data_IF_849680824932
#
_entry.id   IF_849680824932
#
_cell.length_a   1.000
_cell.length_b   1.000
_cell.length_c   1.000
_cell.angle_alpha   90.00
_cell.angle_beta   90.00
_cell.angle_gamma   90.00
#
_symmetry.space_group_name_H-M   'P 1'
#
loop_
_entity.id
_entity.type
_entity.pdbx_description
1 polymer ?
#
# COMPACT_ATOMS: atom_id res chain seq x y z
N UNK A 1 -3.83 -33.82 -2.19
CA UNK A 1 -4.55 -34.46 -3.82
C UNK A 1 -5.20 -32.83 -4.13
N UNK A 2 -4.10 -32.79 -5.44
CA UNK A 2 -4.12 -31.15 -5.90
C UNK A 2 -5.83 -30.68 -6.41
N UNK A 3 -6.26 -29.90 -5.71
CA UNK A 3 -7.80 -28.69 -5.96
C UNK A 3 -6.99 -27.77 -7.05
N UNK A 4 -8.16 -28.12 -8.14
CA UNK A 4 -8.24 -27.24 -9.07
C UNK A 4 -9.15 -26.30 -9.16
N UNK A 5 -8.59 -24.74 -9.05
CA UNK A 5 -9.11 -23.84 -8.92
C UNK A 5 -10.68 -23.50 -9.83
N UNK A 6 -12.18 -24.01 -9.25
CA UNK A 6 -13.13 -23.34 -10.10
C UNK A 6 -13.10 -22.34 -11.08
N UNK A 7 -12.51 -21.38 -10.09
CA UNK A 7 -13.12 -19.97 -10.84
C UNK A 7 -12.09 -19.49 -12.03
N UNK A 8 -10.86 -20.28 -12.22
CA UNK A 8 -10.55 -20.42 -13.34
C UNK A 8 -10.60 -21.08 -14.94
N UNK A 9 -11.56 -21.89 -14.68
CA UNK A 9 -12.40 -22.65 -16.06
C UNK A 9 -13.11 -21.74 -16.47
N UNK A 10 -13.88 -21.02 -15.63
CA UNK A 10 -14.96 -20.59 -15.81
C UNK A 10 -14.80 -19.70 -16.60
N UNK A 11 -13.60 -18.50 -16.44
CA UNK A 11 -13.01 -17.74 -17.21
C UNK A 11 -12.00 -17.98 -18.44
N UNK A 12 -11.57 -19.03 -18.18
CA UNK A 12 -10.50 -19.53 -19.72
C UNK A 12 -11.82 -20.43 -20.70
N UNK A 13 -13.12 -20.84 -19.88
CA UNK A 13 -13.82 -21.37 -20.52
C UNK A 13 -14.70 -20.92 -21.65
N UNK A 14 -15.07 -19.12 -21.14
CA UNK A 14 -16.06 -18.29 -21.73
C UNK A 14 -15.63 -18.13 -22.62
N UNK A 15 -14.13 -17.56 -22.44
CA UNK A 15 -13.18 -17.08 -23.14
C UNK A 15 -13.02 -17.67 -24.65
N UNK A 16 -13.05 -18.64 -24.17
CA UNK A 16 -12.74 -19.78 -25.42
C UNK A 16 -14.13 -19.85 -26.75
N UNK A 17 -15.48 -19.85 -26.35
CA UNK A 17 -16.37 -20.21 -26.34
C UNK A 17 -16.80 -18.74 -27.58
N UNK A 18 -16.45 -17.74 -26.76
CA UNK A 18 -16.43 -16.60 -27.03
C UNK A 18 -15.60 -15.78 -28.83
N UNK A 19 -14.08 -16.32 -28.31
CA UNK A 19 -13.79 -16.27 -29.61
C UNK A 19 -14.10 -17.38 -30.54
N UNK A 20 -14.53 -18.62 -30.33
CA UNK A 20 -15.16 -19.25 -31.47
C UNK A 20 -16.33 -18.57 -32.19
N UNK A 21 -17.46 -18.18 -31.32
CA UNK A 21 -17.88 -17.31 -32.21
C UNK A 21 -17.76 -16.26 -32.72
N UNK A 22 -16.44 -15.42 -32.31
CA UNK A 22 -15.79 -14.16 -33.05
C UNK A 22 -15.39 -14.90 -34.08
N UNK A 23 -14.67 -15.93 -34.52
CA UNK A 23 -14.14 -16.08 -34.97
C UNK A 23 -14.91 -16.88 -35.98
N UNK A 24 -16.12 -17.52 -35.96
CA UNK A 24 -16.65 -18.01 -37.13
C UNK A 24 -17.56 -16.38 -37.25
N UNK A 25 -17.86 -15.54 -37.13
CA UNK A 25 -18.95 -14.38 -37.75
C UNK A 25 -17.63 -13.70 -38.22
N UNK A 26 -16.22 -13.41 -37.57
CA UNK A 26 -15.14 -13.08 -38.75
C UNK A 26 -14.95 -13.66 -40.15
N UNK A 27 -15.13 -15.10 -40.45
CA UNK A 27 -14.72 -15.36 -41.33
C UNK A 27 -16.06 -15.46 -42.35
N UNK A 28 -17.30 -15.59 -41.88
CA UNK A 28 -18.03 -14.94 -42.20
C UNK A 28 -18.35 -13.37 -43.18
N UNK A 29 -18.01 -13.25 -42.53
CA UNK A 29 -17.74 -11.37 -42.98
C UNK A 29 -17.00 -11.87 -44.22
N UNK A 30 -15.67 -12.13 -43.87
CA UNK A 30 -14.71 -12.56 -44.67
C UNK A 30 -15.32 -13.39 -46.39
N UNK A 31 -16.19 -13.83 -46.02
CA UNK A 31 -16.51 -14.51 -47.21
C UNK A 31 -18.24 -13.92 -47.69
N UNK A 32 -18.24 -12.29 -47.09
CA UNK A 32 -19.26 -11.22 -48.28
C UNK A 32 -20.54 -11.20 -47.33
N UNK A 33 -20.13 -11.75 -45.90
CA UNK A 33 -21.74 -12.21 -44.86
C UNK A 33 -22.11 -10.86 -44.40
N UNK A 34 -21.66 -9.72 -44.41
CA UNK A 34 -21.77 -8.45 -44.07
C UNK A 34 -22.16 -8.42 -42.27
N UNK A 35 -22.66 -9.23 -41.72
CA UNK A 35 -23.36 -9.24 -40.06
C UNK A 35 -22.68 -9.55 -39.15
N UNK A 36 -21.60 -9.41 -39.01
CA UNK A 36 -20.21 -9.89 -37.93
C UNK A 36 -21.21 -9.70 -36.49
N UNK A 37 -21.56 -8.08 -36.46
CA UNK A 37 -22.05 -7.36 -34.78
C UNK A 37 -23.69 -8.57 -34.56
N UNK A 38 -24.03 -8.59 -35.52
CA UNK A 38 -25.67 -9.40 -35.63
C UNK A 38 -25.36 -10.50 -35.68
N UNK A 39 -24.47 -11.13 -36.41
CA UNK A 39 -24.41 -12.41 -35.65
C UNK A 39 -24.15 -13.00 -34.59
N UNK A 40 -23.11 -12.18 -34.11
CA UNK A 40 -22.34 -12.00 -32.31
C UNK A 40 -23.75 -12.35 -31.53
N UNK A 41 -24.34 -10.72 -32.27
CA UNK A 41 -25.74 -10.50 -31.02
C UNK A 41 -26.37 -11.91 -30.50
N UNK A 42 -26.93 -12.66 -32.39
CA UNK A 42 -27.90 -13.90 -31.98
C UNK A 42 -26.78 -14.50 -31.53
N UNK A 43 -26.01 -15.33 -31.78
CA UNK A 43 -25.25 -15.97 -30.95
C UNK A 43 -25.05 -15.93 -29.15
N UNK A 44 -25.06 -14.91 -29.05
CA UNK A 44 -25.13 -14.33 -27.84
C UNK A 44 -26.57 -14.69 -26.59
N UNK A 45 -26.97 -14.27 -27.55
CA UNK A 45 -28.69 -14.30 -27.07
C UNK A 45 -28.96 -15.79 -27.23
N UNK A 46 -28.92 -16.42 -27.97
CA UNK A 46 -29.21 -18.12 -27.85
C UNK A 46 -28.55 -18.89 -26.85
N UNK A 47 -26.82 -18.47 -26.46
CA UNK A 47 -26.05 -19.64 -26.44
C UNK A 47 -25.49 -19.23 -25.01
N UNK A 48 -25.33 -17.78 -25.07
CA UNK A 48 -24.62 -17.04 -23.62
C UNK A 48 -25.72 -16.06 -22.83
N UNK A 49 -26.97 -16.49 -22.51
CA UNK A 49 -27.83 -16.07 -21.33
C UNK A 49 -28.09 -17.11 -20.80
N UNK A 50 -27.90 -16.62 -19.06
CA UNK A 50 -28.26 -17.18 -18.14
C UNK A 50 -30.18 -18.04 -18.37
N UNK A 51 -30.55 -17.28 -18.90
CA UNK A 51 -31.91 -17.85 -19.08
C UNK A 51 -32.40 -19.03 -19.95
N UNK A 52 -31.42 -19.26 -20.78
CA UNK A 52 -31.34 -20.32 -22.04
C UNK A 52 -30.63 -21.50 -21.17
N UNK A 53 -31.14 -22.52 -22.21
CA UNK A 53 -31.47 -24.11 -21.59
C UNK A 53 -30.28 -24.55 -22.54
N UNK A 54 -29.02 -23.99 -22.45
CA UNK A 54 -27.97 -24.67 -22.92
C UNK A 54 -26.74 -24.81 -21.99
N UNK A 55 -26.06 -25.55 -21.88
CA UNK A 55 -24.63 -26.12 -21.49
C UNK A 55 -24.05 -24.71 -20.81
N UNK A 56 -23.83 -24.01 -21.81
CA UNK A 56 -23.46 -22.34 -21.15
C UNK A 56 -24.11 -21.71 -20.59
N UNK A 57 -25.73 -21.89 -20.63
CA UNK A 57 -26.26 -21.24 -20.16
C UNK A 57 -26.58 -21.24 -18.26
N UNK A 58 -26.38 -23.13 -18.21
CA UNK A 58 -26.05 -23.80 -17.36
C UNK A 58 -24.92 -23.70 -16.37
N UNK A 59 -24.08 -23.55 -17.09
CA UNK A 59 -22.56 -22.82 -16.56
C UNK A 59 -22.43 -21.61 -16.23
N UNK A 60 -23.29 -20.59 -16.44
CA UNK A 60 -23.59 -19.16 -15.52
C UNK A 60 -24.75 -19.45 -14.75
N UNK A 61 -25.66 -20.03 -15.22
CA UNK A 61 -26.31 -20.09 -13.77
C UNK A 61 -25.57 -20.54 -12.45
N UNK A 62 -24.88 -21.75 -12.58
CA UNK A 62 -24.32 -22.28 -11.63
C UNK A 62 -23.18 -21.32 -11.07
N UNK A 63 -22.46 -20.29 -11.82
CA UNK A 63 -21.45 -19.73 -11.51
C UNK A 63 -22.52 -18.47 -10.71
N UNK A 64 -23.44 -18.10 -11.01
CA UNK A 64 -24.52 -17.22 -10.27
C UNK A 64 -24.93 -17.14 -8.78
N UNK A 65 -25.37 -18.91 -8.63
CA UNK A 65 -25.72 -19.93 -7.74
C UNK A 65 -24.44 -19.26 -6.67
N UNK A 66 -23.08 -20.09 -7.05
CA UNK A 66 -22.24 -20.31 -6.06
C UNK A 66 -21.66 -18.97 -6.04
N UNK A 67 -21.66 -17.75 -6.45
CA UNK A 67 -21.40 -16.54 -6.29
C UNK A 67 -22.48 -16.11 -5.37
N UNK A 68 -23.98 -16.35 -5.32
CA UNK A 68 -25.12 -16.22 -4.02
C UNK A 68 -24.39 -16.92 -2.98
N UNK A 69 -24.39 -18.57 -3.26
CA UNK A 69 -23.65 -19.29 -1.91
C UNK A 69 -22.51 -18.81 -1.39
N UNK A 70 -21.03 -17.92 -2.30
CA UNK A 70 -20.33 -17.66 -1.58
C UNK A 70 -20.45 -15.97 -0.86
N UNK A 71 -21.15 -15.55 -1.21
CA UNK A 71 -22.05 -14.39 -0.24
C UNK A 71 -22.73 -14.75 1.12
N UNK A 72 -23.30 -15.98 0.90
CA UNK A 72 -24.28 -15.95 2.07
C UNK A 72 -23.82 -16.95 2.72
N UNK A 73 -23.14 -18.07 2.53
CA UNK A 73 -22.85 -19.19 3.48
C UNK A 73 -21.24 -19.34 4.22
N UNK A 74 -20.23 -19.34 3.46
CA UNK A 74 -19.20 -18.95 3.88
C UNK A 74 -17.26 -18.38 3.90
N UNK A 75 -17.92 -17.18 4.79
CA UNK A 75 -16.03 -16.99 5.40
C UNK A 75 -15.43 -18.18 6.64
N UNK A 76 -13.92 -18.40 6.06
CA UNK A 76 -13.11 -19.06 7.17
C UNK A 76 -12.74 -18.69 8.46
N UNK A 77 -13.11 -17.24 8.54
CA UNK A 77 -12.69 -16.26 9.68
C UNK A 77 -13.67 -14.68 9.52
N UNK A 78 -14.87 -15.57 9.85
CA UNK A 78 -16.19 -14.33 9.89
C UNK A 78 -15.71 -13.83 11.25
N UNK A 79 -16.01 -12.30 11.20
CA UNK A 79 -16.09 -11.42 12.18
C UNK A 79 -17.32 -11.55 12.36
N UNK A 80 -17.91 -11.26 13.60
CA UNK A 80 -19.81 -11.08 14.19
C UNK A 80 -19.83 -10.50 15.38
N UNK A 81 -21.01 -9.68 15.12
CA UNK A 81 -21.26 -9.23 16.45
C UNK A 81 -22.50 -9.62 17.49
N UNK A 82 -22.26 -9.46 18.43
CA UNK A 82 -23.47 -9.68 19.75
C UNK A 82 -24.45 -8.99 18.96
N UNK A 83 -25.72 -9.13 19.67
CA UNK A 83 -26.77 -8.50 19.12
C UNK A 83 -27.12 -7.34 19.63
N UNK A 84 -26.18 -6.46 20.67
CA UNK A 84 -25.98 -5.23 21.00
C UNK A 84 -24.92 -4.63 20.21
N UNK A 85 -24.25 -5.21 19.32
CA UNK A 85 -23.77 -4.71 18.35
C UNK A 85 -22.00 -3.81 19.53
N UNK A 86 -21.98 -4.26 21.03
CA UNK A 86 -20.98 -4.30 22.03
C UNK A 86 -19.79 -5.07 22.01
N UNK A 87 -20.18 -6.32 21.14
CA UNK A 87 -18.64 -7.33 21.25
C UNK A 87 -18.68 -7.95 19.75
N UNK A 88 -17.57 -7.49 19.02
CA UNK A 88 -16.85 -8.07 17.99
C UNK A 88 -16.15 -9.35 18.22
N UNK A 89 -16.36 -10.47 18.05
CA UNK A 89 -16.13 -11.36 17.79
C UNK A 89 -15.20 -11.74 16.90
N UNK A 90 -13.71 -12.42 16.65
CA UNK A 90 -13.05 -12.65 15.57
C UNK A 90 -12.12 -13.92 15.79
N UNK A 91 -12.43 -15.26 15.27
CA UNK A 91 -12.22 -16.14 15.69
C UNK A 91 -12.30 -16.56 16.92
N UNK A 92 -11.63 -16.70 17.93
CA UNK A 92 -11.72 -17.36 19.66
C UNK A 92 -11.30 -15.93 20.56
N UNK A 93 -11.29 -14.82 20.02
CA UNK A 93 -11.27 -13.87 20.36
C UNK A 93 -12.13 -12.37 20.33
N UNK A 94 -12.69 -12.10 21.57
CA UNK A 94 -14.10 -10.85 21.66
C UNK A 94 -13.29 -9.94 21.77
N UNK A 95 -13.68 -8.77 21.63
CA UNK A 95 -13.65 -7.35 21.48
C UNK A 95 -14.74 -6.65 21.81
N UNK A 96 -14.58 -6.22 22.99
CA UNK A 96 -15.59 -5.08 23.31
C UNK A 96 -15.88 -3.52 22.46
N UNK A 97 -16.36 -2.81 21.88
CA UNK A 97 -16.28 -1.72 21.84
C UNK A 97 -15.63 -0.53 21.58
N UNK A 98 -15.62 -0.50 23.70
CA UNK A 98 -15.05 0.14 24.02
C UNK A 98 -13.56 0.11 24.42
N UNK A 99 -13.44 -1.03 24.01
CA UNK A 99 -11.68 -1.69 23.84
C UNK A 99 -10.67 -1.05 22.47
N UNK A 100 -11.68 -0.88 21.53
CA UNK A 100 -10.83 -0.31 20.26
C UNK A 100 -10.18 0.92 20.28
N UNK A 101 -10.67 2.29 20.93
CA UNK A 101 -10.11 3.68 21.18
C UNK A 101 -8.73 3.09 21.66
N UNK A 102 -8.97 1.92 22.81
CA UNK A 102 -7.34 2.41 23.42
C UNK A 102 -6.67 1.13 23.12
N UNK A 103 -7.33 0.15 22.18
CA UNK A 103 -6.09 -0.85 21.33
C UNK A 103 -5.37 0.20 20.52
N UNK A 104 -6.14 1.56 19.39
CA UNK A 104 -5.48 1.90 18.43
C UNK A 104 -4.37 2.91 19.43
N UNK A 105 -4.72 3.89 20.37
CA UNK A 105 -4.14 4.77 21.23
C UNK A 105 -2.65 3.57 21.55
N UNK A 106 -3.17 2.66 22.08
CA UNK A 106 -1.70 1.72 22.39
C UNK A 106 -0.79 1.31 21.45
N UNK A 107 -1.49 1.21 20.44
CA UNK A 107 -0.61 1.02 19.20
C UNK A 107 0.40 2.13 18.82
N UNK A 108 -0.40 3.18 18.80
CA UNK A 108 0.14 4.60 18.21
C UNK A 108 1.57 5.02 19.55
N UNK A 109 1.07 4.82 20.71
CA UNK A 109 1.86 4.45 21.61
C UNK A 109 3.34 4.25 21.66
N UNK A 110 3.27 2.89 21.48
CA UNK A 110 4.40 1.95 21.01
C UNK A 110 4.78 1.80 19.72
N UNK A 111 4.36 2.62 18.72
CA UNK A 111 4.75 2.78 17.28
C UNK A 111 5.80 4.20 17.95
N UNK A 112 5.16 5.17 18.63
CA UNK A 112 5.89 6.49 18.21
C UNK A 112 6.94 6.27 19.21
N UNK A 113 7.24 5.25 20.20
CA UNK A 113 8.47 4.54 20.81
C UNK A 113 8.97 3.65 20.04
N UNK A 114 8.39 3.15 18.80
CA UNK A 114 9.64 2.63 18.36
C UNK A 114 10.12 3.51 17.49
N UNK A 115 9.50 4.74 16.68
CA UNK A 115 10.46 5.27 15.84
C UNK A 115 10.96 6.22 16.82
N UNK A 116 10.95 6.64 17.82
CA UNK A 116 11.87 7.60 18.29
C UNK A 116 12.91 7.02 19.02
N UNK A 117 12.79 5.78 20.36
CA UNK A 117 13.86 5.35 20.92
C UNK A 117 14.43 4.53 20.19
N UNK A 118 14.16 3.82 18.57
CA UNK A 118 14.63 2.75 18.34
C UNK A 118 15.36 2.86 16.64
N UNK A 119 14.28 3.44 16.20
CA UNK A 119 14.77 3.89 15.18
C UNK A 119 15.71 5.73 14.43
N UNK A 120 14.95 6.42 15.44
CA UNK A 120 15.90 7.55 15.54
C UNK A 120 16.87 7.66 16.95
N UNK A 121 16.73 6.19 17.64
CA UNK A 121 17.92 6.19 18.55
C UNK A 121 17.73 7.02 20.12
N UNK A 122 16.64 7.83 20.14
CA UNK A 122 16.35 8.16 21.29
C UNK A 122 16.73 10.03 21.04
N UNK A 123 17.39 10.06 20.20
CA UNK A 123 18.28 11.30 20.13
C UNK A 123 17.32 12.64 20.55
N UNK A 124 18.12 13.71 21.82
CA UNK A 124 17.21 14.62 21.98
C UNK A 124 17.13 15.84 21.15
N UNK A 125 16.60 16.44 20.90
CA UNK A 125 16.99 18.40 19.98
C UNK A 125 16.25 17.85 18.98
N UNK A 126 15.64 16.87 18.67
CA UNK A 126 15.58 16.98 16.99
C UNK A 126 14.22 17.56 16.94
N UNK A 127 14.03 18.12 15.82
CA UNK A 127 12.39 19.15 15.57
C UNK A 127 11.68 17.94 15.33
N UNK A 128 10.66 18.13 15.79
CA UNK A 128 9.59 17.14 15.11
C UNK A 128 8.65 17.66 13.75
N UNK A 129 8.80 16.54 12.87
CA UNK A 129 7.78 17.75 12.22
C UNK A 129 6.14 17.06 11.94
N UNK A 130 5.93 18.87 11.54
CA UNK A 130 4.16 18.61 11.61
C UNK A 130 3.62 18.93 10.50
N UNK A 131 2.91 18.78 9.85
CA UNK A 131 2.02 19.04 8.85
C UNK A 131 1.73 20.55 8.11
N UNK A 132 1.53 20.96 9.76
CA UNK A 132 1.02 22.45 9.54
C UNK A 132 2.21 23.61 9.62
N UNK A 133 3.66 23.20 9.83
CA UNK A 133 4.47 23.46 9.56
C UNK A 133 5.27 23.54 8.36
N UNK A 134 5.17 22.31 7.00
CA UNK A 134 5.60 22.23 5.97
C UNK A 134 4.70 22.76 4.82
N UNK A 135 5.52 23.18 3.81
CA UNK A 135 5.03 23.38 2.86
C UNK A 135 5.03 22.24 1.51
N UNK A 136 4.28 21.81 0.84
CA UNK A 136 4.19 20.76 -0.68
C UNK A 136 3.66 21.69 -1.35
N UNK A 137 4.48 21.44 -2.93
CA UNK A 137 4.15 22.08 -4.11
C UNK A 137 3.98 20.77 -4.95
N UNK A 138 1.94 20.65 -5.09
CA UNK A 138 1.74 19.80 -6.24
C UNK A 138 2.15 20.40 -7.61
N UNK A 139 2.15 21.00 -7.72
CA UNK A 139 2.73 21.91 -9.22
C UNK A 139 4.47 21.21 -9.70
N UNK A 140 4.99 20.50 -9.24
CA UNK A 140 6.69 20.18 -9.04
C UNK A 140 6.30 18.26 -9.84
N UNK A 141 6.38 18.35 -10.78
CA UNK A 141 6.43 17.00 -11.56
C UNK A 141 7.93 16.47 -11.57
N UNK A 142 9.12 16.82 -11.12
CA UNK A 142 10.25 16.75 -11.18
C UNK A 142 10.20 15.12 -10.43
N UNK A 143 10.93 13.44 -10.93
CA UNK A 143 11.01 12.73 -10.79
C UNK A 143 12.06 12.61 -9.49
N UNK A 144 11.32 11.98 -8.27
CA UNK A 144 12.52 12.37 -7.28
C UNK A 144 11.58 13.10 -6.42
N UNK A 145 11.25 13.91 -6.71
CA UNK A 145 11.31 15.27 -5.91
C UNK A 145 9.76 14.78 -4.66
N UNK A 146 9.93 15.61 -3.57
CA UNK A 146 8.75 15.15 -2.06
C UNK A 146 8.79 16.48 -1.36
N UNK A 147 8.46 16.76 -0.55
CA UNK A 147 8.39 18.14 0.12
C UNK A 147 9.46 18.23 1.11
N UNK A 148 10.38 17.14 1.38
CA UNK A 148 11.43 17.82 2.02
C UNK A 148 12.55 18.66 0.97
N UNK A 149 11.81 18.82 -0.15
CA UNK A 149 13.03 19.51 -1.40
C UNK A 149 11.69 21.04 -1.29
N UNK A 150 11.42 21.18 -0.64
CA UNK A 150 10.72 22.61 -1.14
C UNK A 150 11.66 23.68 -0.08
N UNK A 151 11.83 24.89 -1.10
CA UNK A 151 12.75 25.99 -0.49
C UNK A 151 12.31 26.62 0.89
N UNK A 152 10.60 26.53 1.17
CA UNK A 152 10.84 26.77 2.79
C UNK A 152 10.44 25.89 3.83
N UNK A 153 10.79 24.26 2.99
CA UNK A 153 10.60 23.33 4.20
C UNK A 153 12.68 23.45 4.69
N UNK A 154 13.32 23.97 4.18
CA UNK A 154 15.04 24.29 4.30
C UNK A 154 15.30 23.93 5.66
N UNK A 155 14.83 25.53 6.67
CA UNK A 155 14.93 25.32 8.08
C UNK A 155 14.45 24.49 9.15
N UNK A 156 13.69 23.38 8.39
CA UNK A 156 13.03 22.24 9.24
C UNK A 156 13.79 20.85 8.21
N UNK A 157 13.88 20.48 7.56
CA UNK A 157 14.57 18.92 6.60
C UNK A 157 16.03 19.44 6.61
N UNK A 158 16.67 20.71 6.84
CA UNK A 158 18.35 20.94 6.65
C UNK A 158 19.27 20.23 8.18
N UNK A 159 19.69 19.40 7.43
CA UNK A 159 20.17 18.46 8.30
C UNK A 159 19.54 17.15 8.70
N UNK A 160 18.28 16.87 8.79
CA UNK A 160 17.95 15.63 8.96
C UNK A 160 17.82 14.83 8.60
N UNK A 161 18.54 14.32 7.38
CA UNK A 161 18.94 13.32 6.82
C UNK A 161 19.83 12.86 7.12
N UNK A 162 21.17 13.87 7.70
CA UNK A 162 22.37 13.43 8.27
C UNK A 162 22.32 13.67 9.96
N UNK A 163 20.98 14.16 10.58
CA UNK A 163 21.10 13.96 11.92
C UNK A 163 20.93 12.55 12.66
N UNK A 164 20.74 11.41 12.09
CA UNK A 164 21.05 10.56 12.60
C UNK A 164 22.17 10.21 12.69
N UNK A 165 22.70 10.08 11.34
CA UNK A 165 24.17 9.78 10.92
C UNK A 165 25.50 10.23 12.30
N UNK A 166 25.15 11.64 12.05
CA UNK A 166 25.64 12.74 12.90
C UNK A 166 25.67 12.14 14.41
N UNK A 167 24.65 11.59 14.81
CA UNK A 167 24.24 10.94 15.96
C UNK A 167 24.97 9.49 16.42
N UNK A 168 25.04 8.86 15.17
CA UNK A 168 25.86 7.57 15.05
C UNK A 168 27.27 7.78 15.65
N UNK A 169 27.77 9.11 14.86
CA UNK A 169 29.34 9.45 14.71
C UNK A 169 29.57 9.66 15.84
N UNK A 170 28.96 10.76 16.55
CA UNK A 170 29.36 11.40 18.02
C UNK A 170 29.05 10.84 19.30
N UNK A 171 28.11 9.87 18.86
CA UNK A 171 27.86 8.79 20.37
C UNK A 171 28.38 7.57 20.74
N UNK A 172 29.25 7.30 21.28
CA UNK A 172 29.97 6.15 21.62
C UNK A 172 29.31 4.78 21.98
N UNK A 173 27.82 4.77 22.59
CA UNK A 173 27.30 3.90 22.82
C UNK A 173 26.64 3.19 21.17
N UNK A 174 26.07 4.04 20.12
CA UNK A 174 25.37 4.17 19.10
C UNK A 174 26.15 3.65 18.08
N UNK A 175 27.68 4.32 18.15
CA UNK A 175 28.48 3.96 17.24
C UNK A 175 29.40 2.86 17.34
N UNK A 176 29.38 2.17 18.87
CA UNK A 176 29.75 0.61 19.08
C UNK A 176 28.72 -0.13 18.54
N UNK A 177 27.48 0.13 18.39
CA UNK A 177 26.36 -1.33 18.13
C UNK A 177 26.57 -0.88 16.47
N UNK A 178 26.52 0.03 15.80
CA UNK A 178 26.84 0.13 14.18
C UNK A 178 28.33 0.28 13.76
N UNK A 179 29.49 0.47 14.41
CA UNK A 179 31.08 0.21 13.79
C UNK A 179 31.40 -1.09 14.20
N UNK A 180 32.20 -1.88 13.32
CA UNK A 180 33.40 -2.56 13.76
C UNK A 180 34.57 -2.49 13.26
N UNK A 181 35.57 -2.81 14.03
CA UNK A 181 36.91 -2.66 14.03
C UNK A 181 37.63 -3.55 12.67
N UNK A 182 38.00 -2.53 11.36
CA UNK A 182 38.20 -3.39 10.32
C UNK A 182 39.53 -2.81 9.61
N UNK A 183 40.36 -3.74 9.89
CA UNK A 183 41.76 -4.06 9.32
C UNK A 183 42.07 -3.40 8.37
N UNK A 184 41.24 -3.60 7.26
CA UNK A 184 41.20 -3.35 5.98
C UNK A 184 40.83 -1.75 5.29
N UNK A 185 39.87 -0.86 6.02
CA UNK A 185 39.28 0.25 6.13
C UNK A 185 39.87 1.24 6.06
N UNK A 186 39.83 2.59 5.35
CA UNK A 186 41.18 3.88 5.76
C UNK A 186 40.84 4.18 7.14
N UNK A 187 39.60 4.05 7.45
CA UNK A 187 39.46 4.63 8.90
C UNK A 187 39.57 4.02 9.84
N UNK A 188 39.69 2.37 9.71
CA UNK A 188 39.99 0.92 10.53
C UNK A 188 38.75 0.89 11.44
N UNK A 189 37.34 1.56 11.06
CA UNK A 189 36.33 0.88 11.09
C UNK A 189 35.13 0.74 9.93
N UNK A 190 34.65 -0.48 9.83
CA UNK A 190 33.43 -0.63 8.76
C UNK A 190 31.95 -0.48 9.43
N UNK A 191 31.02 -0.40 8.64
CA UNK A 191 29.69 -0.65 8.83
C UNK A 191 29.48 -1.76 9.31
N UNK A 192 28.77 -2.46 10.54
CA UNK A 192 28.44 -3.85 11.28
C UNK A 192 26.96 -4.10 10.16
N UNK A 193 27.48 -5.05 9.31
CA UNK A 193 26.06 -5.66 8.68
C UNK A 193 24.95 -6.48 9.85
N UNK A 194 25.10 -6.84 10.44
CA UNK A 194 24.22 -7.28 11.69
C UNK A 194 23.14 -6.44 11.93
N UNK A 195 24.09 -4.54 12.34
CA UNK A 195 23.48 -3.81 12.75
C UNK A 195 22.95 -3.10 11.59
N UNK A 196 22.99 -3.07 10.62
CA UNK A 196 22.11 -3.01 9.76
C UNK A 196 20.90 -3.88 9.22
N UNK A 197 21.17 -4.99 9.46
CA UNK A 197 20.03 -6.11 9.51
C UNK A 197 19.16 -5.61 10.56
N UNK A 198 19.62 -5.61 11.53
CA UNK A 198 18.41 -5.45 12.62
C UNK A 198 17.70 -3.92 12.55
N UNK A 199 18.62 -3.37 12.28
CA UNK A 199 17.63 -1.87 11.84
C UNK A 199 16.94 -1.79 10.83
N UNK A 200 17.52 -2.62 10.33
CA UNK A 200 16.26 -2.42 8.74
C UNK A 200 14.94 -3.38 8.99
N UNK A 201 15.07 -4.40 9.83
CA UNK A 201 14.18 -5.33 10.30
C UNK A 201 13.06 -4.27 11.72
N UNK A 202 13.93 -3.57 11.97
CA UNK A 202 13.29 -3.07 12.94
C UNK A 202 12.09 -1.87 12.17
N UNK A 203 12.47 -1.17 11.13
CA UNK A 203 11.95 -0.58 10.36
C UNK A 203 10.86 -1.01 9.32
N UNK A 204 11.11 -2.37 9.06
CA UNK A 204 10.22 -3.55 8.62
C UNK A 204 8.46 -3.91 9.79
N UNK A 205 9.08 -3.59 10.87
CA UNK A 205 8.18 -3.60 12.03
C UNK A 205 7.30 -2.49 12.24
N UNK A 206 8.06 -1.54 12.19
CA UNK A 206 7.53 -0.05 11.99
C UNK A 206 6.58 0.17 10.95
N UNK A 207 6.76 0.32 9.47
CA UNK A 207 6.17 0.45 8.47
C UNK A 207 4.92 -0.71 8.17
N UNK A 208 4.86 -2.18 8.96
CA UNK A 208 3.97 -3.11 8.83
C UNK A 208 2.61 -2.31 9.93
N UNK A 209 3.11 -2.08 11.15
CA UNK A 209 2.22 -1.48 12.19
C UNK A 209 2.01 0.20 11.86
N UNK A 210 2.66 0.41 11.01
CA UNK A 210 2.04 2.02 10.95
C UNK A 210 1.11 1.57 9.73
N UNK A 211 1.10 1.06 9.13
CA UNK A 211 0.42 0.60 7.72
C UNK A 211 -1.18 -0.03 8.21
N UNK A 212 -1.41 -0.51 9.56
CA UNK A 212 -2.67 -0.60 10.48
C UNK A 212 -3.36 0.72 10.34
N UNK A 213 -2.41 1.34 11.71
CA UNK A 213 -2.38 2.74 11.66
C UNK A 213 -3.03 3.58 10.87
N UNK A 214 -2.68 3.98 9.97
CA UNK A 214 -2.83 4.64 8.61
C UNK A 214 -4.27 3.72 7.79
N UNK A 215 -4.39 2.37 7.57
CA UNK A 215 -5.57 1.86 7.60
C UNK A 215 -7.16 2.30 7.92
N UNK A 216 -6.69 2.20 9.36
CA UNK A 216 -7.85 2.08 10.02
C UNK A 216 -8.43 3.63 10.35
N UNK A 217 -7.12 4.80 10.75
CA UNK A 217 -7.32 6.19 10.82
C UNK A 217 -8.26 6.92 9.53
N UNK A 218 -7.62 6.50 8.49
CA UNK A 218 -7.84 7.32 7.26
C UNK A 218 -8.95 7.37 6.93
N UNK A 219 -10.08 6.81 7.84
CA UNK A 219 -11.49 6.58 7.24
C UNK A 219 -11.85 5.26 6.70
N UNK A 220 -13.05 4.96 5.99
CA UNK A 220 -12.99 3.63 4.71
C UNK A 220 -11.67 3.42 4.64
N UNK A 221 -11.21 1.75 4.82
CA UNK A 221 -10.76 1.36 4.41
C UNK A 221 -10.17 1.51 2.91
N UNK A 222 -8.24 1.87 2.21
CA UNK A 222 -7.88 1.70 1.09
C UNK A 222 -8.50 0.36 0.76
N UNK A 223 -8.45 -0.15 -0.26
CA UNK A 223 -8.40 -1.45 -1.15
C UNK A 223 -6.66 -1.86 -0.99
N UNK A 224 -6.37 -3.17 -0.81
CA UNK A 224 -4.69 -3.71 -0.22
C UNK A 224 -4.42 -2.63 -1.57
N UNK A 225 -4.48 -3.39 -3.09
CA UNK A 225 -3.55 -3.04 -4.45
C UNK A 225 -3.51 -1.46 -3.93
N UNK A 226 -4.59 -0.36 -3.88
CA UNK A 226 -4.06 0.99 -4.17
C UNK A 226 -3.37 1.60 -2.55
N UNK A 227 -3.10 0.72 -1.37
CA UNK A 227 -2.61 0.94 -0.26
C UNK A 227 -1.21 1.05 -0.27
N UNK A 228 -0.77 -0.37 -1.12
CA UNK A 228 0.53 -0.67 -0.73
C UNK A 228 1.21 -0.28 -2.02
N UNK A 229 0.27 0.15 -3.07
CA UNK A 229 0.82 1.56 -4.18
C UNK A 229 1.06 2.47 -3.99
N UNK A 230 1.10 2.99 -2.69
CA UNK A 230 0.97 4.29 -2.21
C UNK A 230 2.47 4.67 -2.61
N UNK A 231 2.66 5.94 -3.11
CA UNK A 231 4.19 6.58 -3.39
C UNK A 231 4.54 7.65 -2.74
N UNK A 232 5.86 7.97 -1.69
CA UNK A 232 5.59 9.07 -1.07
C UNK A 232 6.82 10.28 -1.30
N UNK A 233 7.32 10.00 -2.30
CA UNK A 233 7.75 10.99 -3.65
C UNK A 233 7.16 10.81 -5.04
N UNK A 234 7.60 12.11 -5.65
CA UNK A 234 7.58 12.21 -7.15
C UNK A 234 8.24 10.23 -8.00
N UNK A 235 7.14 10.05 -8.77
CA UNK A 235 7.73 8.74 -10.04
C UNK A 235 7.22 9.55 -11.01
N UNK A 236 7.01 8.58 -11.90
CA UNK A 236 6.08 9.07 -13.62
C UNK A 236 4.71 9.72 -13.19
N UNK A 237 4.45 9.81 -11.78
CA UNK A 237 3.21 10.21 -11.35
C UNK A 237 3.20 10.80 -10.40
N UNK A 238 2.08 11.55 -10.35
CA UNK A 238 2.36 12.46 -8.45
C UNK A 238 2.38 11.51 -7.24
N UNK A 239 2.81 11.88 -6.28
CA UNK A 239 3.11 10.76 -5.20
C UNK A 239 1.64 11.00 -4.36
N UNK A 240 1.18 9.40 -3.76
CA UNK A 240 0.09 9.07 -3.16
C UNK A 240 0.04 10.23 -1.41
N UNK A 241 1.29 10.43 -1.26
CA UNK A 241 1.35 11.18 -0.26
C UNK A 241 2.06 12.51 -0.08
N UNK A 242 0.99 13.16 0.11
CA UNK A 242 1.04 14.65 -0.04
C UNK A 242 1.02 15.85 1.38
N UNK A 243 1.07 17.01 1.34
CA UNK A 243 0.18 17.87 2.22
C UNK A 243 -0.65 18.47 1.81
N UNK A 244 -1.97 19.07 2.50
CA UNK A 244 -2.89 19.99 1.93
C UNK A 244 -3.60 19.84 3.37
N UNK A 245 -4.36 21.38 3.43
CA UNK A 245 -4.76 21.73 4.55
C UNK A 245 -4.21 21.28 5.73
N UNK A 246 -2.69 21.94 6.14
CA UNK A 246 -2.32 21.34 7.14
C UNK A 246 -2.25 19.97 7.86
N UNK A 247 -2.46 19.03 6.84
CA UNK A 247 -2.36 17.61 7.32
C UNK A 247 -1.72 17.23 5.76
N UNK A 248 -1.55 15.72 6.68
CA UNK A 248 -1.32 14.55 5.70
C UNK A 248 -2.46 14.27 4.95
N UNK A 249 -2.48 14.08 3.60
CA UNK A 249 -3.15 13.60 2.51
C UNK A 249 -3.05 12.09 1.91
N UNK A 250 -3.84 11.51 1.88
CA UNK A 250 -3.35 10.62 0.91
C UNK A 250 -4.40 10.63 -0.42
N UNK A 251 -4.13 10.61 -1.17
CA UNK A 251 -4.50 10.61 -2.76
C UNK A 251 -4.23 9.37 -3.62
N UNK A 252 -5.16 8.65 -4.14
CA UNK A 252 -4.86 7.26 -4.54
C UNK A 252 -5.98 7.73 -6.11
N UNK A 253 -5.46 6.92 -6.79
CA UNK A 253 -6.75 7.06 -8.10
C UNK A 253 -7.02 5.84 -8.56
N UNK A 254 -7.93 5.16 -8.40
CA UNK A 254 -8.39 3.89 -8.57
C UNK A 254 -10.02 3.89 -9.06
N UNK A 255 -10.57 2.64 -10.37
CA UNK A 255 -11.93 2.60 -10.64
C UNK A 255 -11.67 1.33 -11.17
N UNK A 256 -12.75 0.31 -10.69
CA UNK A 256 -13.12 -1.13 -11.20
C UNK A 256 -13.58 -1.18 -12.87
N UNK A 257 -13.98 0.23 -13.35
CA UNK A 257 -14.38 0.13 -14.72
C UNK A 257 -13.32 1.42 -15.08
N UNK A 258 -12.50 1.71 -14.77
CA UNK A 258 -11.16 2.43 -15.83
C UNK A 258 -11.20 2.14 -16.85
N UNK A 259 -10.99 0.58 -17.70
CA UNK A 259 -11.43 0.20 -19.14
C UNK A 259 -12.45 0.55 -19.86
N UNK A 260 -13.55 0.59 -18.98
CA UNK A 260 -14.91 1.03 -19.26
C UNK A 260 -14.90 2.74 -19.50
N UNK A 261 -14.72 3.22 -18.93
CA UNK A 261 -15.51 4.80 -18.74
C UNK A 261 -14.46 5.70 -18.93
N UNK A 262 -12.86 5.18 -18.87
CA UNK A 262 -11.54 6.30 -19.20
C UNK A 262 -11.88 7.29 -18.11
N UNK A 263 -12.51 7.76 -16.94
CA UNK A 263 -12.40 8.37 -16.23
C UNK A 263 -11.82 7.88 -15.23
N UNK A 264 -10.91 8.89 -14.26
CA UNK A 264 -10.55 9.01 -12.82
C UNK A 264 -11.51 8.77 -12.11
N UNK A 265 -11.25 8.89 -10.67
CA UNK A 265 -12.43 8.51 -9.44
C UNK A 265 -11.21 8.67 -8.40
N UNK A 266 -11.09 10.19 -8.16
CA UNK A 266 -9.93 10.33 -6.69
C UNK A 266 -10.51 10.15 -5.41
N UNK A 267 -10.11 9.41 -4.86
CA UNK A 267 -9.80 8.87 -3.29
C UNK A 267 -9.10 9.41 -2.68
N UNK A 268 -9.37 10.63 -1.73
CA UNK A 268 -8.67 11.50 -1.09
C UNK A 268 -8.82 11.29 0.24
N UNK A 269 -7.66 10.73 1.31
CA UNK A 269 -8.04 10.85 2.80
C UNK A 269 -7.07 11.71 3.79
N UNK A 270 -7.80 12.05 4.71
CA UNK A 270 -6.54 13.17 5.77
C UNK A 270 -6.35 12.00 6.83
N UNK A 271 -4.93 11.82 6.85
CA UNK A 271 -4.43 11.25 8.01
C UNK A 271 -4.92 11.67 9.79
N UNK A 272 -5.17 11.43 10.76
CA UNK A 272 -5.60 11.74 12.02
C UNK A 272 -3.86 12.35 12.28
N UNK A 273 -4.06 13.83 12.66
CA UNK A 273 -2.90 14.70 12.98
C UNK A 273 -1.57 13.72 13.59
N UNK A 274 -1.32 13.30 14.45
CA UNK A 274 -0.55 11.90 15.42
C UNK A 274 -0.22 11.50 14.59
N UNK A 275 -0.82 10.64 13.58
CA UNK A 275 0.07 9.30 12.66
C UNK A 275 0.34 9.72 11.35
N UNK A 276 -0.01 11.55 10.88
CA UNK A 276 0.46 12.30 9.81
C UNK A 276 1.70 12.64 10.21
N UNK A 277 2.30 13.15 10.93
CA UNK A 277 3.45 13.71 12.04
C UNK A 277 4.31 12.45 12.32
N UNK A 278 3.76 11.30 12.98
CA UNK A 278 4.65 10.30 12.82
C UNK A 278 5.60 9.62 11.66
N UNK A 279 4.27 9.40 10.52
CA UNK A 279 4.93 9.51 9.11
C UNK A 279 5.86 10.44 8.44
N UNK A 280 5.80 11.76 8.94
CA UNK A 280 6.34 12.82 8.38
C UNK A 280 7.98 12.62 9.00
N UNK A 281 7.99 12.68 10.19
CA UNK A 281 9.40 12.35 11.33
C UNK A 281 10.04 11.31 10.65
N UNK A 282 9.08 9.91 10.53
CA UNK A 282 9.53 8.53 9.52
C UNK A 282 10.03 8.93 8.19
N UNK A 283 9.41 9.98 7.60
CA UNK A 283 9.77 10.11 6.23
C UNK A 283 11.32 11.11 5.90
N UNK A 284 11.42 12.10 6.81
CA UNK A 284 12.18 12.76 6.78
C UNK A 284 13.47 12.59 7.38
N UNK A 285 13.50 11.91 8.51
CA UNK A 285 14.85 10.75 9.32
C UNK A 285 15.46 9.71 9.15
N UNK A 286 13.93 8.99 8.70
CA UNK A 286 14.23 7.33 8.61
C UNK A 286 14.90 6.93 7.64
N UNK A 287 14.06 7.66 6.45
CA UNK A 287 14.28 7.64 4.92
C UNK A 287 15.68 7.81 4.24
N UNK A 288 16.22 8.56 5.38
CA UNK A 288 17.75 9.43 4.90
C UNK A 288 18.25 8.37 5.09
N UNK A 289 18.52 7.81 6.36
CA UNK A 289 19.52 6.96 7.28
C UNK A 289 19.58 5.67 6.43
N UNK A 290 18.26 5.06 5.81
CA UNK A 290 18.14 4.01 5.35
C UNK A 290 19.31 3.75 3.71
N UNK A 291 18.56 5.04 3.07
CA UNK A 291 19.36 5.04 2.02
C UNK A 291 20.50 4.97 1.98
N UNK A 292 21.56 5.65 3.15
CA UNK A 292 22.66 5.89 3.34
C UNK A 292 23.00 4.36 3.84
N UNK A 293 22.81 3.58 4.61
CA UNK A 293 22.71 2.52 4.83
C UNK A 293 22.86 1.25 3.38
N UNK A 294 22.24 1.40 2.90
CA UNK A 294 21.55 0.61 1.36
C UNK A 294 22.51 1.19 0.53
N UNK A 295 23.40 2.34 0.19
CA UNK A 295 24.40 2.98 -0.34
C UNK A 295 25.66 1.99 0.23
N UNK A 296 26.04 1.78 1.21
CA UNK A 296 27.15 0.71 2.07
C UNK A 296 27.05 -0.53 1.19
N UNK A 297 25.90 -0.92 0.65
CA UNK A 297 25.97 -2.65 0.20
C UNK A 297 25.88 -2.51 -0.92
N UNK A 298 25.16 -1.29 -1.72
CA UNK A 298 25.05 -0.96 -3.23
C UNK A 298 25.21 0.28 -3.69
N UNK A 299 26.71 1.04 -3.91
CA UNK A 299 26.39 2.86 -3.91
C UNK A 299 25.49 3.14 -4.69
N UNK A 300 25.26 2.55 -5.94
CA UNK A 300 23.80 3.10 -6.68
C UNK A 300 22.69 2.78 -6.51
N UNK A 301 22.34 2.05 -5.75
CA UNK A 301 21.07 1.81 -4.81
C UNK A 301 19.87 2.68 -4.28
N UNK A 302 18.64 2.71 -4.81
CA UNK A 302 18.02 3.60 -4.00
C UNK A 302 16.46 2.85 -3.69
N UNK A 303 16.22 3.72 -2.60
CA UNK A 303 14.95 3.15 -1.86
C UNK A 303 13.82 3.18 -2.74
N UNK A 304 12.69 2.31 -2.33
CA UNK A 304 11.75 2.17 -3.55
C UNK A 304 11.03 3.58 -2.88
N UNK A 305 10.23 4.16 -4.06
CA UNK A 305 9.11 4.84 -3.75
C UNK A 305 7.88 4.21 -2.66
N UNK A 306 7.71 3.15 -3.35
CA UNK A 306 6.86 2.54 -2.54
C UNK A 306 6.88 2.30 -0.75
#
# INVERSE_FOLDING_TARGET
MGRAAPAKMTVEGNALVELLFFFDSARKEKDGGGETLAQVKQYCERYLQQTVETPMGEILRWGLLLFRVSKDTVGDHEAFWDESEQVLTYEDVEWHMDQIPTLLESEYRDRRRLLYDNLMFGVTGILHMHAWTLRDSANVDTVGWDFTQHSDNGHLSMGAGMALLTAIERSDPISRLFLVDARQSSSGLAWSKSALATYEATVQDFLQRLSVLVHISSGQPLRESEFLAMTWRNTQRRPSITLCHERVMIHVKYHKGQQQSGRYKDNVRFLAQPIGDLLLDYIDYVMPLRQIFLRQQSPKALLSPF
#
